data_IF_442770049827
#
_entry.id   IF_442770049827
#
_cell.length_a   1.000
_cell.length_b   1.000
_cell.length_c   1.000
_cell.angle_alpha   90.00
_cell.angle_beta   90.00
_cell.angle_gamma   90.00
#
_symmetry.space_group_name_H-M   'P 1'
#
loop_
_entity.id
_entity.type
_entity.pdbx_description
1 polymer ?
#
# COMPACT_ATOMS: atom_id res chain seq x y z
N UNK A 1 -6.36 35.61 -14.11
CA UNK A 1 -7.47 34.07 -13.46
C UNK A 1 -6.11 33.27 -12.52
N UNK A 2 -6.41 33.19 -11.05
CA UNK A 2 -5.64 32.62 -10.01
C UNK A 2 -5.84 31.19 -10.35
N UNK A 3 -4.91 30.39 -10.97
CA UNK A 3 -4.73 29.04 -11.33
C UNK A 3 -5.03 28.42 -9.66
N UNK A 4 -5.93 27.74 -9.99
CA UNK A 4 -6.37 26.99 -8.52
C UNK A 4 -4.96 25.85 -8.42
N UNK A 5 -4.31 26.47 -6.78
CA UNK A 5 -3.22 25.59 -6.64
C UNK A 5 -3.97 23.94 -6.29
N UNK A 6 -3.56 23.15 -6.70
CA UNK A 6 -3.82 21.91 -6.28
C UNK A 6 -3.78 20.96 -5.32
N UNK A 7 -4.80 21.31 -4.03
CA UNK A 7 -4.58 20.84 -2.98
C UNK A 7 -3.85 19.49 -2.74
N UNK A 8 -2.81 20.15 -1.95
CA UNK A 8 -1.81 18.38 -1.92
C UNK A 8 -2.19 17.30 -1.43
N UNK A 9 -3.36 16.90 -0.48
CA UNK A 9 -4.13 16.28 -0.55
C UNK A 9 -5.11 15.37 -0.92
N UNK A 10 -5.25 15.58 -2.37
CA UNK A 10 -6.56 14.95 -3.15
C UNK A 10 -5.80 13.97 -4.10
N UNK A 11 -4.83 12.97 -3.96
CA UNK A 11 -4.40 12.00 -4.73
C UNK A 11 -3.91 11.20 -3.76
N UNK A 12 -4.30 9.69 -3.91
CA UNK A 12 -3.85 8.45 -3.19
C UNK A 12 -2.52 8.12 -3.84
N UNK A 13 -1.43 8.33 -2.74
CA UNK A 13 0.01 8.37 -2.92
C UNK A 13 0.63 8.38 -1.51
N UNK A 14 1.70 7.80 -1.56
CA UNK A 14 2.65 7.77 -0.50
C UNK A 14 2.23 7.57 1.20
N UNK A 15 1.82 8.39 1.88
CA UNK A 15 1.32 8.34 3.51
C UNK A 15 -0.53 7.50 2.83
N UNK A 16 -1.10 7.66 2.05
CA UNK A 16 -2.47 7.24 2.07
C UNK A 16 -2.31 5.61 1.66
N UNK A 17 -1.07 5.34 1.37
CA UNK A 17 -0.71 3.92 1.25
C UNK A 17 -0.86 3.18 2.49
N UNK A 18 -0.16 3.41 3.79
CA UNK A 18 -0.66 2.96 5.03
C UNK A 18 -1.81 2.70 5.51
N UNK A 19 -2.90 3.28 5.28
CA UNK A 19 -4.07 3.17 5.27
C UNK A 19 -5.12 2.09 5.76
N UNK A 20 -4.94 1.53 4.04
CA UNK A 20 -5.09 0.05 3.44
C UNK A 20 -4.66 -1.26 4.57
N UNK A 21 -2.88 -0.68 4.47
CA UNK A 21 -2.64 -1.82 5.41
C UNK A 21 -2.51 -1.98 6.63
N UNK A 22 -2.58 -0.57 8.06
CA UNK A 22 -3.15 -0.50 8.97
C UNK A 22 -4.69 -1.21 9.50
N UNK A 23 -5.48 -0.27 8.37
CA UNK A 23 -7.03 -0.88 8.37
C UNK A 23 -6.33 -2.77 8.40
N UNK A 24 -5.96 -3.69 7.20
CA UNK A 24 -6.07 -4.34 7.72
C UNK A 24 -5.43 -5.48 8.72
N UNK A 25 -4.44 -4.59 9.63
CA UNK A 25 -3.52 -4.86 10.93
C UNK A 25 -4.87 -4.75 12.37
N UNK A 26 -5.20 -3.53 12.22
CA UNK A 26 -7.06 -3.58 13.36
C UNK A 26 -7.53 -4.48 12.66
N UNK A 27 -7.98 -5.39 11.45
CA UNK A 27 -8.54 -6.26 11.41
C UNK A 27 -7.77 -8.00 12.20
N UNK A 28 -6.89 -8.23 12.20
CA UNK A 28 -5.98 -9.41 12.24
C UNK A 28 -5.81 -9.01 13.76
N UNK A 29 -5.92 -7.56 14.55
CA UNK A 29 -5.88 -7.34 15.99
C UNK A 29 -7.05 -7.40 17.21
N UNK A 30 -7.93 -6.54 16.35
CA UNK A 30 -8.96 -6.38 17.27
C UNK A 30 -10.28 -7.06 16.34
N UNK A 31 -10.71 -6.86 15.19
CA UNK A 31 -11.67 -7.78 14.16
C UNK A 31 -12.60 -6.52 14.84
N UNK A 32 -12.87 -5.34 15.03
CA UNK A 32 -13.91 -4.94 15.54
C UNK A 32 -14.87 -4.16 14.53
N UNK A 33 -15.24 -4.61 13.30
CA UNK A 33 -15.94 -3.85 12.18
C UNK A 33 -15.12 -5.29 11.28
N UNK A 34 -15.45 -6.23 11.40
CA UNK A 34 -15.17 -7.03 10.50
C UNK A 34 -15.81 -7.05 8.79
N UNK A 35 -17.24 -7.04 8.95
CA UNK A 35 -18.03 -6.84 7.65
C UNK A 35 -17.33 -5.52 6.73
N UNK A 36 -17.10 -4.38 7.46
CA UNK A 36 -16.52 -3.18 6.46
C UNK A 36 -15.03 -3.11 6.23
N UNK A 37 -14.54 -4.05 7.03
CA UNK A 37 -12.95 -4.11 6.99
C UNK A 37 -12.78 -5.26 5.50
N UNK A 38 -13.22 -6.21 5.61
CA UNK A 38 -13.31 -7.05 4.04
C UNK A 38 -14.00 -6.38 3.47
N UNK A 39 -14.66 -5.67 3.13
CA UNK A 39 -15.39 -5.00 1.85
C UNK A 39 -14.33 -3.82 1.41
N UNK A 40 -13.71 -2.97 2.46
CA UNK A 40 -13.00 -2.02 1.99
C UNK A 40 -11.52 -2.78 1.48
N UNK A 41 -11.24 -4.06 2.25
CA UNK A 41 -9.74 -4.77 1.57
C UNK A 41 -10.57 -5.37 0.49
N UNK A 42 -10.89 -6.16 -0.10
CA UNK A 42 -11.57 -6.69 -1.11
C UNK A 42 -11.79 -5.50 -2.38
N UNK A 43 -12.41 -4.23 -1.88
CA UNK A 43 -12.47 -3.15 -3.04
C UNK A 43 -11.14 -2.81 -3.36
N UNK A 44 -10.00 -2.26 -2.05
CA UNK A 44 -8.79 -1.81 -2.48
C UNK A 44 -8.00 -3.20 -3.51
N UNK A 45 -8.27 -4.31 -3.13
CA UNK A 45 -7.10 -5.33 -3.78
C UNK A 45 -7.47 -5.51 -5.55
N UNK A 46 -8.87 -5.55 -5.38
CA UNK A 46 -9.87 -5.36 -6.34
C UNK A 46 -9.20 -4.11 -7.86
N UNK A 47 -9.39 -3.25 -7.05
CA UNK A 47 -8.69 -2.08 -8.10
C UNK A 47 -7.10 -1.97 -8.23
N UNK A 48 -6.40 -2.49 -7.34
CA UNK A 48 -4.80 -2.70 -7.84
C UNK A 48 -5.37 -4.27 -8.86
N UNK A 49 -5.91 -4.97 -8.33
CA UNK A 49 -5.38 -6.11 -9.62
C UNK A 49 -6.25 -5.74 -11.10
N UNK A 50 -7.17 -4.70 -11.18
CA UNK A 50 -8.04 -4.05 -12.56
C UNK A 50 -6.76 -3.17 -13.12
N UNK A 51 -5.73 -2.69 -12.58
CA UNK A 51 -4.66 -1.59 -12.97
C UNK A 51 -3.54 -2.56 -13.49
N UNK A 52 -3.60 -3.81 -13.01
CA UNK A 52 -2.28 -4.88 -13.37
C UNK A 52 -1.34 -4.96 -12.31
N UNK A 53 -1.65 -6.42 -11.56
CA UNK A 53 -1.12 -6.70 -10.29
C UNK A 53 0.50 -6.16 -10.30
N UNK A 54 1.35 -5.88 -11.51
CA UNK A 54 2.56 -6.33 -11.84
C UNK A 54 2.88 -4.90 -12.23
N UNK A 55 1.59 -3.71 -12.61
CA UNK A 55 2.09 -2.87 -12.97
C UNK A 55 1.28 -1.82 -12.82
N UNK A 56 0.75 -1.73 -11.72
CA UNK A 56 -0.08 -0.89 -11.03
C UNK A 56 0.81 0.56 -10.32
N UNK A 57 0.45 1.36 -10.88
CA UNK A 57 1.72 2.92 -10.69
C UNK A 57 1.36 3.45 -8.67
N UNK A 58 2.20 3.93 -8.49
CA UNK A 58 2.26 4.69 -7.34
C UNK A 58 1.44 5.93 -6.63
N UNK A 59 0.90 6.65 -7.64
CA UNK A 59 -0.62 7.83 -7.34
C UNK A 59 -1.25 7.79 -8.49
N UNK A 60 -2.81 8.24 -7.75
CA UNK A 60 -4.05 7.72 -8.09
C UNK A 60 -4.90 8.97 -7.65
N UNK A 61 -5.43 9.58 -9.16
CA UNK A 61 -6.56 10.71 -8.67
C UNK A 61 -7.44 9.79 -7.82
N UNK A 62 -8.56 10.50 -7.13
CA UNK A 62 -9.71 9.92 -6.34
C UNK A 62 -10.90 9.32 -7.12
N UNK A 63 -10.73 9.79 -8.68
CA UNK A 63 -11.74 9.11 -9.65
C UNK A 63 -11.21 7.77 -10.17
N UNK A 64 -9.79 7.06 -9.45
CA UNK A 64 -9.00 6.01 -10.15
C UNK A 64 -8.03 6.36 -11.17
N UNK A 65 -8.02 7.03 -11.54
CA UNK A 65 -6.91 7.31 -12.41
C UNK A 65 -5.53 7.57 -11.69
N UNK A 66 -4.23 7.28 -13.06
CA UNK A 66 -3.16 7.64 -12.67
C UNK A 66 -3.53 9.40 -12.89
N UNK A 67 -1.93 9.48 -11.93
CA UNK A 67 -1.94 11.28 -11.88
C UNK A 67 -1.11 11.56 -13.06
N UNK A 68 -1.38 12.71 -13.95
CA UNK A 68 -0.59 13.18 -14.93
C UNK A 68 0.53 13.87 -13.98
N UNK A 69 -0.02 14.96 -13.66
CA UNK A 69 1.35 15.81 -12.85
C UNK A 69 1.62 15.07 -11.46
N UNK A 70 3.06 14.78 -11.67
CA UNK A 70 4.15 13.76 -10.28
C UNK A 70 3.82 15.06 -9.39
N UNK A 71 3.75 14.32 -8.04
CA UNK A 71 4.22 15.07 -6.92
C UNK A 71 5.23 14.47 -5.54
N UNK A 72 6.06 14.35 -5.24
CA UNK A 72 7.10 13.76 -4.79
C UNK A 72 8.38 14.41 -4.64
N UNK A 73 9.39 14.30 -3.51
CA UNK A 73 10.50 15.31 -3.54
C UNK A 73 11.86 14.28 -3.62
N UNK A 74 12.76 14.65 -4.04
CA UNK A 74 14.43 14.24 -4.17
C UNK A 74 14.40 12.83 -5.18
N UNK A 75 14.19 13.85 -6.73
CA UNK A 75 14.27 13.17 -7.41
C UNK A 75 13.22 12.13 -8.21
N UNK A 76 12.13 12.27 -7.31
CA UNK A 76 10.94 11.40 -7.95
C UNK A 76 10.45 12.01 -9.43
N UNK A 77 10.76 11.49 -10.55
CA UNK A 77 10.49 11.99 -12.08
C UNK A 77 9.24 11.50 -12.84
N UNK A 78 8.92 10.31 -12.39
CA UNK A 78 8.10 9.07 -12.98
C UNK A 78 7.21 8.69 -11.98
N UNK A 79 6.11 8.19 -12.49
CA UNK A 79 5.24 7.27 -11.52
C UNK A 79 6.22 5.77 -11.66
N UNK A 80 5.76 5.04 -10.67
CA UNK A 80 6.40 3.73 -10.52
C UNK A 80 5.68 2.69 -10.10
N UNK A 81 5.61 1.39 -10.15
CA UNK A 81 5.47 0.08 -10.00
C UNK A 81 6.48 0.17 -8.35
N UNK A 82 6.09 1.04 -7.27
CA UNK A 82 6.41 1.26 -5.70
C UNK A 82 6.36 0.36 -5.48
N UNK A 83 7.50 -0.55 -4.40
CA UNK A 83 7.93 -1.60 -3.88
C UNK A 83 7.02 -1.03 -2.09
N UNK A 84 6.71 0.18 -1.96
CA UNK A 84 6.28 0.34 -0.81
C UNK A 84 4.53 0.04 -0.99
N UNK A 85 3.97 0.25 -1.95
CA UNK A 85 2.92 0.26 -2.81
C UNK A 85 2.48 -1.14 -2.69
N UNK A 86 3.53 -2.08 -3.62
CA UNK A 86 2.97 -3.40 -3.20
C UNK A 86 3.28 -3.99 -2.39
N UNK A 87 4.43 -3.69 -1.35
CA UNK A 87 4.06 -4.13 0.21
C UNK A 87 2.73 -3.75 1.16
N UNK A 88 1.95 -2.56 0.87
CA UNK A 88 1.32 -2.21 1.37
C UNK A 88 -0.37 -2.94 0.99
N UNK A 89 -0.20 -3.28 -0.08
CA UNK A 89 -1.52 -3.50 -0.55
C UNK A 89 -1.40 -5.44 -0.47
N UNK A 90 0.06 -5.57 -0.53
CA UNK A 90 0.37 -7.48 0.03
C UNK A 90 -0.65 -7.54 1.35
N UNK A 91 -0.13 -6.47 2.33
CA UNK A 91 -0.28 -6.42 3.73
C UNK A 91 -1.77 -6.08 3.78
N UNK A 92 -2.84 -6.01 2.76
CA UNK A 92 -4.48 -6.34 2.53
C UNK A 92 -5.00 -6.99 2.78
N UNK A 93 -3.75 -8.43 2.44
CA UNK A 93 -4.33 -9.48 2.04
C UNK A 93 -4.94 -10.27 3.56
N UNK A 94 -4.27 -9.70 4.80
CA UNK A 94 -4.95 -10.18 6.15
C UNK A 94 -6.25 -10.08 6.30
N UNK A 95 -7.06 -8.92 5.61
CA UNK A 95 -8.44 -8.87 5.76
C UNK A 95 -9.22 -9.50 3.84
N UNK A 96 -8.95 -9.56 3.39
CA UNK A 96 -9.29 -10.08 1.89
C UNK A 96 -10.10 -11.13 1.84
N UNK A 97 -10.81 -11.59 1.81
CA UNK A 97 -11.38 -12.75 1.51
C UNK A 97 -11.87 -13.20 0.24
N UNK A 98 -11.18 -12.79 -1.55
CA UNK A 98 -11.23 -13.53 -2.55
C UNK A 98 -9.81 -14.14 -2.67
N UNK A 99 -9.80 -15.02 -3.48
CA UNK A 99 -9.07 -15.65 -4.14
C UNK A 99 -7.92 -14.94 -4.43
N UNK A 100 -7.67 -14.24 -4.95
CA UNK A 100 -6.33 -13.62 -5.41
C UNK A 100 -6.02 -12.62 -4.59
N UNK A 101 -5.86 -12.71 -3.46
CA UNK A 101 -4.74 -12.23 -2.05
C UNK A 101 -3.92 -12.61 -1.76
N UNK A 102 -3.91 -13.79 -2.31
CA UNK A 102 -2.67 -14.65 -2.81
C UNK A 102 -1.65 -14.26 -3.16
N UNK A 103 -1.58 -13.86 -4.56
CA UNK A 103 -0.84 -13.30 -5.69
C UNK A 103 -0.18 -12.00 -5.29
N UNK A 104 -0.83 -11.38 -4.56
CA UNK A 104 -0.01 -10.27 -3.69
C UNK A 104 0.77 -10.27 -3.10
N UNK A 105 0.52 -11.30 -2.27
CA UNK A 105 1.68 -11.75 -1.16
C UNK A 105 2.98 -12.31 -2.04
N UNK A 106 3.01 -13.44 -3.15
CA UNK A 106 3.22 -13.83 -3.86
C UNK A 106 4.55 -12.43 -4.93
N UNK A 107 3.53 -11.62 -4.89
CA UNK A 107 4.71 -10.62 -5.79
C UNK A 107 5.48 -9.89 -4.93
N UNK A 108 4.98 -9.30 -3.40
CA UNK A 108 5.79 -9.01 -2.18
C UNK A 108 7.28 -9.74 -1.90
N UNK A 109 6.66 -11.26 -2.02
CA UNK A 109 7.70 -12.15 -1.73
C UNK A 109 8.83 -11.99 -2.30
N UNK A 110 8.55 -11.94 -3.78
CA UNK A 110 9.69 -12.11 -4.80
C UNK A 110 9.90 -10.55 -5.56
N UNK A 111 9.48 -9.60 -4.42
CA UNK A 111 10.34 -8.56 -5.14
C UNK A 111 11.41 -8.24 -4.75
N UNK A 112 12.00 -7.70 -5.31
CA UNK A 112 13.62 -7.04 -5.08
C UNK A 112 13.55 -5.37 -4.16
N UNK A 113 14.10 -5.63 -3.39
CA UNK A 113 14.51 -3.69 -2.97
C UNK A 113 15.73 -3.35 -3.42
N UNK A 114 16.02 -2.62 -4.80
CA UNK A 114 16.62 -2.19 -5.55
C UNK A 114 16.33 -1.30 -6.32
N UNK A 115 17.37 0.02 -6.94
CA UNK A 115 17.01 0.70 -7.39
C UNK A 115 16.14 0.43 -8.33
N UNK A 116 15.33 1.32 -9.22
CA UNK A 116 14.73 1.71 -10.16
C UNK A 116 15.61 1.45 -11.51
N UNK A 117 14.96 1.64 -12.70
CA UNK A 117 15.62 1.35 -14.17
C UNK A 117 16.76 2.88 -13.82
N UNK A 118 15.74 3.94 -13.56
CA UNK A 118 15.80 5.63 -13.81
C UNK A 118 17.34 5.86 -12.40
N UNK A 119 17.58 5.00 -11.23
CA UNK A 119 18.49 5.49 -10.42
C UNK A 119 17.44 5.67 -9.51
N UNK A 120 16.44 6.05 -9.25
CA UNK A 120 16.01 6.10 -8.37
C UNK A 120 15.70 4.98 -7.13
N UNK A 121 15.58 5.63 -6.18
CA UNK A 121 16.25 4.21 -4.79
C UNK A 121 15.49 4.78 -3.88
N UNK A 122 14.20 4.23 -3.08
CA UNK A 122 13.60 4.64 -1.71
C UNK A 122 14.33 3.45 -0.38
N UNK A 123 15.35 3.55 -0.11
CA UNK A 123 15.42 2.76 0.96
C UNK A 123 15.07 2.61 1.99
N UNK A 124 14.49 3.63 2.71
CA UNK A 124 13.69 4.50 4.07
C UNK A 124 12.54 3.88 3.44
N UNK A 125 11.65 4.66 2.80
CA UNK A 125 10.01 4.29 2.68
C UNK A 125 9.90 3.15 2.28
N UNK A 126 10.25 3.08 1.41
CA UNK A 126 9.44 1.32 0.37
C UNK A 126 10.45 0.61 1.43
N UNK A 127 11.84 0.46 2.17
CA UNK A 127 12.24 -0.59 2.93
C UNK A 127 11.67 -0.64 4.02
N UNK A 128 10.54 0.49 4.90
CA UNK A 128 10.45 0.44 5.80
C UNK A 128 8.87 0.24 5.68
N UNK A 129 8.30 0.54 4.63
CA UNK A 129 6.76 -0.46 4.35
C UNK A 129 7.68 -1.61 4.57
N UNK A 130 7.74 -2.59 2.97
CA UNK A 130 8.30 -3.57 2.99
C UNK A 130 8.43 -4.30 4.25
N UNK A 131 9.28 -3.97 5.28
CA UNK A 131 9.30 -4.35 6.46
C UNK A 131 8.26 -4.75 7.74
N UNK A 132 7.30 -3.64 7.28
CA UNK A 132 6.08 -3.17 7.73
C UNK A 132 5.04 -4.65 7.51
N UNK A 133 5.31 -4.69 6.53
CA UNK A 133 3.87 -5.06 5.46
C UNK A 133 4.70 -7.05 6.03
N UNK A 134 5.87 -7.29 5.81
CA UNK A 134 6.13 -8.80 6.11
C UNK A 134 5.94 -8.98 7.92
N UNK A 135 6.42 -7.99 8.84
CA UNK A 135 6.04 -8.06 10.13
C UNK A 135 4.24 -8.76 9.96
N UNK A 136 3.31 -7.92 9.22
CA UNK A 136 2.02 -7.75 9.30
C UNK A 136 1.91 -9.57 8.62
N UNK A 137 1.84 -9.88 8.13
CA UNK A 137 1.69 -10.73 7.21
C UNK A 137 2.23 -12.00 7.79
N UNK A 138 3.61 -12.29 8.41
CA UNK A 138 4.10 -13.22 9.01
C UNK A 138 3.26 -13.72 10.48
N UNK A 139 2.47 -12.59 10.63
CA UNK A 139 1.61 -12.90 12.15
C UNK A 139 2.41 -12.71 13.59
N UNK A 140 3.58 -12.08 13.56
CA UNK A 140 4.81 -11.80 14.27
C UNK A 140 4.67 -10.29 14.81
N UNK A 141 3.91 -9.90 14.27
CA UNK A 141 3.65 -8.30 14.70
C UNK A 141 2.28 -8.27 15.26
N UNK A 142 2.40 -8.74 16.63
CA UNK A 142 1.64 -8.71 17.70
C UNK A 142 1.75 -7.82 18.94
N UNK A 143 0.40 -7.36 19.52
CA UNK A 143 0.07 -6.52 21.03
C UNK A 143 0.29 -7.25 22.18
N UNK A 144 1.70 -6.40 22.74
CA UNK A 144 2.89 -7.07 23.71
C UNK A 144 1.63 -6.39 25.16
N UNK A 145 0.88 -7.03 25.66
CA UNK A 145 0.38 -6.65 26.74
C UNK A 145 1.30 -6.59 28.39
N UNK A 146 1.48 -6.12 28.79
CA UNK A 146 1.95 -5.88 30.41
C UNK A 146 1.39 -7.26 31.24
N UNK A 147 2.46 -7.76 31.74
CA UNK A 147 2.27 -8.66 33.10
C UNK A 147 1.20 -8.19 33.94
N UNK A 148 0.31 -8.69 34.30
CA UNK A 148 -0.41 -8.07 35.63
C UNK A 148 -1.86 -7.18 34.99
N UNK A 149 -2.14 -7.15 33.62
CA UNK A 149 -3.87 -6.43 33.67
C UNK A 149 -4.36 -7.87 32.69
#
# INVERSE_FOLDING_TARGET
>A
MLGSKRVIGDAFRFDSWRVPMNIALDYSWACADKKWQQEYGNKVQNFFYTQGIDTFVDQYNVDGTSVTELLGAGGYKKLRHSLGLVATTAAVSLVCTHDKSREFVDRLWNAKHIPYDDGYFDAYYDGLLRLFAFMHLSGNYQIIFPKGY
#
